data_IF_996665126592
#
_entry.id   IF_996665126592
#
_cell.length_a   1.000
_cell.length_b   1.000
_cell.length_c   1.000
_cell.angle_alpha   90.00
_cell.angle_beta   90.00
_cell.angle_gamma   90.00
#
_symmetry.space_group_name_H-M   'P 1'
#
loop_
_entity.id
_entity.type
_entity.pdbx_description
1 polymer ?
#
# COMPACT_ATOMS: atom_id res chain seq x y z
N UNK A 1 -31.38 3.61 22.11
CA UNK A 1 -30.31 2.96 22.65
C UNK A 1 -29.23 3.78 22.72
N UNK A 2 -28.75 4.33 24.15
CA UNK A 2 -28.00 5.62 24.05
C UNK A 2 -26.31 4.83 23.69
N UNK A 3 -25.96 5.97 22.48
CA UNK A 3 -24.49 6.06 21.68
C UNK A 3 -23.57 6.62 23.15
N UNK A 4 -22.78 5.60 23.74
CA UNK A 4 -21.63 6.06 24.58
C UNK A 4 -20.59 6.17 23.70
N UNK A 5 -20.53 7.95 23.85
CA UNK A 5 -19.19 8.14 22.95
C UNK A 5 -17.89 8.24 23.84
N UNK A 6 -17.19 7.12 23.56
CA UNK A 6 -15.76 7.15 24.24
C UNK A 6 -15.12 8.31 24.07
N UNK A 7 -14.04 8.64 25.20
CA UNK A 7 -13.05 9.87 25.11
C UNK A 7 -11.92 9.23 24.52
N UNK A 8 -11.13 10.60 23.88
CA UNK A 8 -9.88 10.18 23.21
C UNK A 8 -8.93 8.92 24.41
N UNK A 9 -9.28 9.67 25.67
CA UNK A 9 -8.26 8.77 26.44
C UNK A 9 -8.71 7.90 26.81
N UNK A 10 -10.25 7.17 26.44
CA UNK A 10 -10.58 5.66 27.01
C UNK A 10 -10.06 5.24 25.57
N UNK A 11 -10.24 5.56 24.45
CA UNK A 11 -9.83 4.39 23.17
C UNK A 11 -8.64 4.37 23.18
N UNK A 12 -7.82 5.54 23.27
CA UNK A 12 -5.88 5.26 24.04
C UNK A 12 -5.93 4.17 25.02
N UNK A 13 -6.63 3.88 26.42
CA UNK A 13 -6.47 3.26 27.47
C UNK A 13 -7.09 2.14 27.13
N UNK A 14 -8.21 2.31 26.04
CA UNK A 14 -8.77 0.72 25.59
C UNK A 14 -7.66 -0.22 25.02
N UNK A 15 -7.12 0.81 23.94
CA UNK A 15 -5.78 0.03 23.09
C UNK A 15 -4.56 -0.34 23.99
N UNK A 16 -4.28 0.60 24.87
CA UNK A 16 -3.23 -0.08 25.84
C UNK A 16 -3.22 -0.89 26.64
N UNK A 17 -4.93 -1.28 27.02
CA UNK A 17 -5.33 -2.27 27.91
C UNK A 17 -5.39 -3.33 26.68
N UNK A 18 -6.02 -3.39 26.05
CA UNK A 18 -5.63 -4.43 24.66
C UNK A 18 -3.98 -4.87 23.95
N UNK A 19 -3.57 -3.79 24.33
CA UNK A 19 -2.29 -3.87 23.63
C UNK A 19 -1.23 -2.69 24.57
N UNK A 20 -0.26 -3.42 25.80
CA UNK A 20 0.20 -2.02 26.61
C UNK A 20 1.61 -1.62 26.37
N UNK A 21 2.29 -2.24 24.59
CA UNK A 21 2.98 -1.31 24.37
C UNK A 21 2.84 -0.91 22.59
N UNK A 22 1.55 -0.32 22.66
CA UNK A 22 0.84 0.16 21.48
C UNK A 22 1.73 1.61 21.65
N UNK A 23 1.98 1.98 20.55
CA UNK A 23 2.60 3.94 20.46
C UNK A 23 1.23 4.86 19.95
N UNK A 24 0.78 5.74 20.27
CA UNK A 24 -0.01 5.99 19.53
C UNK A 24 0.56 7.28 18.57
N UNK A 25 1.55 7.61 19.28
CA UNK A 25 2.27 8.74 18.08
C UNK A 25 2.77 8.37 16.52
N UNK A 26 2.77 6.80 16.41
CA UNK A 26 2.97 6.31 15.06
C UNK A 26 1.74 6.02 14.04
N UNK A 27 0.58 6.06 15.03
CA UNK A 27 -0.79 5.92 13.94
C UNK A 27 -1.48 7.72 13.72
N UNK A 28 -1.71 7.47 12.81
CA UNK A 28 -2.51 8.57 12.57
C UNK A 28 -3.68 9.31 12.84
N UNK A 29 -4.08 9.78 13.50
CA UNK A 29 -6.00 9.64 14.26
C UNK A 29 -6.65 9.60 12.88
N UNK A 30 -7.57 9.03 12.71
CA UNK A 30 -8.16 8.86 11.60
C UNK A 30 -10.00 9.11 12.16
N UNK A 31 -10.52 9.69 11.98
CA UNK A 31 -11.62 10.15 12.62
C UNK A 31 -13.01 10.19 11.24
N UNK A 32 -13.92 9.23 10.93
CA UNK A 32 -14.44 8.55 10.21
C UNK A 32 -15.83 9.73 10.32
N UNK A 33 -16.01 10.96 11.11
CA UNK A 33 -17.10 11.86 11.47
C UNK A 33 -16.40 12.84 10.52
N UNK A 34 -14.90 13.27 10.36
CA UNK A 34 -14.70 14.17 9.21
C UNK A 34 -15.28 13.64 8.19
N UNK A 35 -15.57 15.04 7.60
CA UNK A 35 -15.46 15.09 5.62
C UNK A 35 -14.75 14.21 5.33
N UNK A 36 -15.56 13.40 4.12
CA UNK A 36 -14.69 12.63 3.14
C UNK A 36 -13.41 12.72 2.41
N UNK A 37 -13.51 14.55 2.00
CA UNK A 37 -13.00 15.02 1.26
C UNK A 37 -12.53 16.29 2.28
N UNK A 38 -11.63 17.23 2.39
CA UNK A 38 -11.32 18.02 2.94
C UNK A 38 -11.34 19.70 2.19
N UNK A 39 -11.51 19.46 0.66
CA UNK A 39 -11.83 20.43 0.29
C UNK A 39 -13.34 20.73 -0.39
N UNK A 40 -13.82 19.32 -0.62
CA UNK A 40 -15.37 19.58 -1.70
C UNK A 40 -16.56 18.73 -0.01
N UNK A 41 -16.52 19.63 0.28
CA UNK A 41 -17.40 20.07 1.70
C UNK A 41 -19.11 19.62 1.72
N UNK A 42 -19.41 20.10 0.04
CA UNK A 42 -20.96 19.95 0.15
C UNK A 42 -21.10 18.93 -0.17
N UNK A 43 -22.49 18.16 0.51
CA UNK A 43 -22.43 16.55 0.13
C UNK A 43 -23.21 16.25 -1.01
N UNK A 44 -24.16 17.21 -1.46
CA UNK A 44 -24.97 16.97 -2.99
C UNK A 44 -23.50 16.85 -3.76
N UNK A 45 -22.43 17.97 -3.91
CA UNK A 45 -21.64 17.97 -5.16
C UNK A 45 -20.42 17.16 -5.08
N UNK A 46 -20.39 16.76 -3.54
CA UNK A 46 -19.13 15.72 -3.76
C UNK A 46 -19.93 14.06 -3.46
N UNK A 47 -21.44 13.75 -3.59
CA UNK A 47 -21.70 12.63 -4.02
C UNK A 47 -22.00 12.53 -5.49
N UNK A 48 -22.04 13.79 -6.21
CA UNK A 48 -22.10 13.59 -7.64
C UNK A 48 -20.75 13.63 -8.31
N UNK A 49 -19.78 14.21 -7.57
CA UNK A 49 -17.99 14.30 -7.86
C UNK A 49 -17.79 13.09 -8.03
N UNK A 50 -18.16 12.11 -6.74
CA UNK A 50 -17.85 10.55 -6.38
C UNK A 50 -18.69 9.61 -7.48
N UNK A 51 -19.93 9.78 -7.65
CA UNK A 51 -20.08 9.05 -8.77
C UNK A 51 -19.69 9.46 -9.91
N UNK A 52 -19.36 10.20 -10.94
CA UNK A 52 -18.47 10.62 -12.17
C UNK A 52 -17.28 9.59 -11.66
N UNK A 53 -16.41 9.88 -10.97
CA UNK A 53 -15.32 9.32 -10.42
C UNK A 53 -15.41 7.85 -10.35
N UNK A 54 -16.22 6.86 -9.71
CA UNK A 54 -17.06 5.86 -9.61
C UNK A 54 -16.85 5.14 -11.11
N UNK A 55 -17.46 5.61 -12.21
CA UNK A 55 -18.04 5.31 -13.31
C UNK A 55 -16.95 5.19 -14.04
N UNK A 56 -15.89 6.39 -13.99
CA UNK A 56 -14.61 6.05 -14.69
C UNK A 56 -13.67 5.28 -14.22
N UNK A 57 -13.70 4.63 -12.96
CA UNK A 57 -12.66 3.36 -12.66
C UNK A 57 -13.30 2.18 -12.54
N UNK A 58 -14.47 2.09 -12.75
CA UNK A 58 -15.37 0.97 -13.51
C UNK A 58 -15.05 0.59 -14.50
N UNK A 59 -15.06 1.47 -15.57
CA UNK A 59 -14.69 1.38 -16.88
C UNK A 59 -13.24 1.09 -17.03
N UNK A 60 -12.56 1.54 -16.23
CA UNK A 60 -11.09 1.30 -16.42
C UNK A 60 -10.81 -0.20 -15.97
N UNK A 61 -11.39 -0.22 -14.46
CA UNK A 61 -11.47 -1.61 -13.98
C UNK A 61 -11.97 -2.82 -15.06
N UNK A 62 -13.06 -2.72 -15.87
CA UNK A 62 -13.74 -3.41 -17.00
C UNK A 62 -12.87 -3.85 -17.75
N UNK A 63 -11.95 -2.62 -18.85
CA UNK A 63 -10.75 -2.97 -19.39
C UNK A 63 -9.56 -3.48 -18.75
N UNK A 64 -9.34 -3.66 -17.57
CA UNK A 64 -8.57 -4.29 -16.72
C UNK A 64 -8.35 -6.13 -17.22
N UNK A 65 -9.88 -6.24 -16.63
CA UNK A 65 -10.01 -7.77 -16.07
C UNK A 65 -10.49 -8.34 -18.18
N UNK A 66 -10.48 -7.58 -19.17
CA UNK A 66 -10.48 -7.81 -20.15
C UNK A 66 -8.66 -8.06 -20.82
N UNK A 67 -8.09 -7.33 -20.39
CA UNK A 67 -6.41 -7.15 -20.66
C UNK A 67 -6.23 -8.62 -20.21
N UNK A 68 -6.46 -9.02 -18.79
CA UNK A 68 -6.08 -9.91 -18.04
C UNK A 68 -6.83 -11.31 -18.22
N UNK A 69 -6.87 -11.23 -19.42
CA UNK A 69 -8.44 -12.57 -20.10
C UNK A 69 -8.73 -12.94 -18.79
N UNK A 70 -9.48 -12.53 -18.12
CA UNK A 70 -10.81 -12.55 -16.76
C UNK A 70 -12.18 -12.17 -17.26
N UNK A 71 -12.15 -11.16 -18.27
CA UNK A 71 -13.58 -11.37 -19.47
C UNK A 71 -13.44 -11.43 -20.43
N UNK A 72 -14.30 -11.58 -21.59
CA UNK A 72 -15.15 -11.31 -22.70
C UNK A 72 -13.74 -10.12 -23.19
N UNK A 73 -12.79 -10.23 -24.26
CA UNK A 73 -12.16 -9.04 -25.05
C UNK A 73 -13.70 -8.43 -25.88
N UNK A 74 -14.18 -7.58 -25.47
CA UNK A 74 -14.96 -6.20 -26.24
C UNK A 74 -14.66 -5.27 -26.58
N UNK A 75 -13.74 -5.06 -26.24
CA UNK A 75 -12.80 -3.86 -26.36
C UNK A 75 -11.77 -3.89 -27.34
N UNK A 76 -11.96 -2.99 -28.73
CA UNK A 76 -10.50 -3.73 -29.57
C UNK A 76 -9.63 -2.81 -29.63
N UNK A 77 -9.41 -1.51 -29.17
CA UNK A 77 -8.65 -0.45 -28.96
C UNK A 77 -8.28 0.00 -27.56
N UNK A 78 -7.50 -0.99 -26.49
CA UNK A 78 -7.48 -0.55 -25.10
C UNK A 78 -6.74 0.59 -24.98
N UNK A 79 -6.12 1.35 -25.81
CA UNK A 79 -5.10 2.80 -25.73
C UNK A 79 -6.14 3.90 -25.85
N UNK A 80 -6.44 3.78 -26.46
CA UNK A 80 -8.06 4.95 -27.19
C UNK A 80 -8.97 5.32 -25.86
N UNK A 81 -9.50 4.02 -25.66
CA UNK A 81 -10.36 3.68 -24.33
C UNK A 81 -9.20 4.18 -23.25
N UNK A 82 -8.51 3.81 -22.76
CA UNK A 82 -7.54 4.77 -21.62
C UNK A 82 -7.83 6.13 -21.90
N UNK A 83 -7.04 6.87 -23.11
CA UNK A 83 -7.25 7.76 -23.42
C UNK A 83 -8.63 8.44 -23.41
N UNK A 84 -9.77 8.34 -23.35
CA UNK A 84 -11.03 8.73 -22.91
C UNK A 84 -11.40 8.91 -21.38
N UNK A 85 -10.96 7.84 -20.66
CA UNK A 85 -10.99 7.69 -19.32
C UNK A 85 -9.99 9.04 -18.82
N UNK A 86 -8.76 8.95 -19.24
CA UNK A 86 -7.45 9.96 -18.74
C UNK A 86 -8.23 11.84 -19.31
N UNK A 87 -9.10 11.73 -20.23
CA UNK A 87 -10.07 13.09 -20.55
C UNK A 87 -10.95 13.25 -19.56
N UNK A 88 -11.78 12.24 -19.38
CA UNK A 88 -12.74 12.75 -18.40
C UNK A 88 -12.14 13.20 -16.65
N UNK A 89 -11.01 12.52 -16.92
CA UNK A 89 -10.35 12.54 -15.25
C UNK A 89 -9.23 13.83 -15.29
N UNK A 90 -9.34 14.50 -16.21
CA UNK A 90 -9.10 15.75 -17.04
C UNK A 90 -10.36 17.01 -16.61
N UNK A 91 -10.98 16.54 -17.21
CA UNK A 91 -12.21 17.30 -17.12
C UNK A 91 -13.08 17.25 -15.49
N UNK A 92 -12.70 16.28 -14.62
CA UNK A 92 -13.13 16.42 -13.68
C UNK A 92 -12.13 17.35 -12.80
N UNK A 93 -11.04 17.14 -13.21
CA UNK A 93 -9.72 17.58 -12.36
C UNK A 93 -9.86 19.36 -12.67
N UNK A 94 -10.14 20.01 -13.72
CA UNK A 94 -10.52 21.06 -14.12
C UNK A 94 -11.60 21.71 -13.17
N UNK A 95 -12.66 20.57 -13.17
CA UNK A 95 -13.91 21.18 -12.29
C UNK A 95 -13.37 21.61 -10.68
N UNK A 96 -12.74 20.29 -10.64
CA UNK A 96 -13.04 20.04 -8.96
C UNK A 96 -10.90 20.03 -8.89
N UNK A 97 -10.19 21.41 -8.59
CA UNK A 97 -8.88 21.42 -8.93
C UNK A 97 -8.68 21.16 -7.60
N UNK A 98 -9.21 20.76 -6.24
CA UNK A 98 -8.80 20.74 -5.08
C UNK A 98 -9.53 19.32 -4.43
N UNK A 99 -10.15 18.42 -5.80
CA UNK A 99 -10.33 17.11 -5.55
C UNK A 99 -9.04 15.92 -5.58
N UNK A 100 -8.43 15.50 -4.77
CA UNK A 100 -7.16 14.79 -4.84
C UNK A 100 -7.40 13.67 -5.50
N UNK A 101 -8.72 13.03 -4.65
CA UNK A 101 -8.89 11.21 -5.59
C UNK A 101 -8.80 11.35 -7.31
N UNK A 102 -9.52 12.81 -7.53
CA UNK A 102 -9.17 11.94 -9.48
C UNK A 102 -7.78 12.55 -10.11
N UNK A 103 -6.88 13.09 -9.35
CA UNK A 103 -5.28 13.29 -9.41
C UNK A 103 -4.71 12.11 -9.10
N UNK A 104 -4.99 11.73 -8.13
CA UNK A 104 -4.13 10.31 -8.13
C UNK A 104 -4.75 9.29 -9.13
N UNK A 105 -6.10 9.19 -9.16
CA UNK A 105 -6.36 8.18 -10.44
C UNK A 105 -5.49 8.65 -11.93
N UNK A 106 -5.64 9.89 -11.95
CA UNK A 106 -5.10 10.58 -13.34
C UNK A 106 -3.78 10.12 -13.43
N UNK A 107 -2.71 10.09 -12.04
CA UNK A 107 -1.42 9.76 -11.60
C UNK A 107 -1.33 8.23 -12.51
N UNK A 108 -2.02 7.21 -11.63
CA UNK A 108 -2.55 5.81 -11.80
C UNK A 108 -2.87 5.44 -13.51
N UNK A 109 -3.70 5.38 -13.88
CA UNK A 109 -4.32 5.63 -14.94
C UNK A 109 -2.82 5.81 -16.23
N UNK A 110 -2.15 7.12 -16.10
CA UNK A 110 -0.76 7.57 -16.56
C UNK A 110 0.32 6.50 -16.85
N UNK A 111 0.65 6.47 -15.21
CA UNK A 111 1.46 4.96 -15.16
C UNK A 111 1.16 3.74 -15.51
N UNK A 112 -0.29 2.95 -15.86
CA UNK A 112 -0.26 2.30 -16.31
C UNK A 112 -0.53 2.46 -18.21
N UNK A 113 -0.54 3.67 -18.59
CA UNK A 113 -0.45 3.89 -20.05
C UNK A 113 1.36 3.96 -20.62
N UNK A 114 1.82 4.92 -19.94
CA UNK A 114 3.18 4.69 -20.48
C UNK A 114 4.35 3.90 -18.88
N UNK A 115 4.08 2.73 -18.25
CA UNK A 115 4.62 2.16 -17.37
C UNK A 115 5.28 3.26 -16.02
N UNK A 116 5.96 2.68 -15.14
CA UNK A 116 6.40 2.93 -13.76
C UNK A 116 8.31 3.10 -14.12
N UNK A 117 8.56 2.78 -15.37
CA UNK A 117 9.98 4.09 -16.15
C UNK A 117 9.46 4.85 -17.11
N UNK A 118 8.37 5.64 -16.85
CA UNK A 118 8.29 6.85 -17.24
C UNK A 118 9.19 7.93 -16.94
N UNK A 119 10.03 7.87 -16.38
CA UNK A 119 10.98 8.84 -15.93
C UNK A 119 12.44 8.60 -16.24
N UNK A 120 12.60 7.62 -16.53
CA UNK A 120 13.85 6.96 -17.10
C UNK A 120 14.45 6.48 -18.52
N UNK A 121 13.40 6.72 -19.67
CA UNK A 121 13.22 6.61 -21.10
C UNK A 121 13.15 5.22 -21.37
N UNK A 122 13.38 3.65 -20.54
CA UNK A 122 13.52 2.50 -20.91
C UNK A 122 12.16 1.81 -20.98
N UNK A 123 12.64 0.93 -21.67
CA UNK A 123 10.92 0.10 -22.20
C UNK A 123 9.98 -0.49 -20.73
N UNK A 124 9.15 -0.33 -20.80
CA UNK A 124 8.61 -1.20 -19.58
C UNK A 124 7.46 -2.17 -20.60
N UNK A 125 7.90 -3.34 -20.04
CA UNK A 125 6.85 -4.78 -20.58
C UNK A 125 5.29 -4.46 -19.93
N UNK A 126 5.26 -3.71 -19.04
CA UNK A 126 4.08 -3.48 -18.35
C UNK A 126 3.05 -1.90 -18.70
N UNK A 127 3.63 -1.41 -19.65
CA UNK A 127 3.18 -0.23 -20.35
C UNK A 127 1.92 -0.71 -21.15
N UNK A 128 1.02 0.07 -21.61
CA UNK A 128 -0.21 -0.30 -22.62
C UNK A 128 0.54 0.21 -24.19
N UNK A 129 1.26 1.49 -24.07
CA UNK A 129 2.22 2.16 -24.86
C UNK A 129 3.67 1.48 -24.44
N UNK A 130 4.42 0.72 -25.75
CA UNK A 130 5.47 0.13 -25.68
C UNK A 130 6.67 1.67 -25.33
N UNK A 131 6.62 2.39 -26.30
CA UNK A 131 7.27 3.71 -26.92
C UNK A 131 6.20 4.67 -26.95
N UNK A 132 6.70 5.42 -26.15
CA UNK A 132 6.00 6.78 -26.51
C UNK A 132 6.72 7.88 -26.61
N UNK A 133 6.88 8.79 -27.93
CA UNK A 133 7.86 9.55 -27.47
C UNK A 133 8.47 10.40 -26.87
N UNK A 134 9.24 11.00 -26.95
CA UNK A 134 10.14 11.62 -25.93
C UNK A 134 9.10 12.43 -24.99
N UNK A 135 8.59 14.09 -25.84
CA UNK A 135 7.82 14.79 -25.28
C UNK A 135 6.73 14.30 -24.97
N UNK A 136 5.68 13.78 -25.15
CA UNK A 136 4.43 12.70 -24.60
C UNK A 136 5.00 12.10 -23.31
N UNK A 137 6.27 11.46 -23.78
CA UNK A 137 6.64 10.99 -21.75
C UNK A 137 7.05 12.04 -21.01
N UNK A 138 7.79 13.04 -21.33
CA UNK A 138 8.13 13.87 -20.39
C UNK A 138 7.03 14.90 -19.89
N UNK A 139 5.60 15.10 -20.50
CA UNK A 139 4.63 15.94 -20.16
C UNK A 139 4.27 14.35 -19.54
N UNK A 140 3.60 13.36 -19.44
CA UNK A 140 3.55 12.40 -18.64
C UNK A 140 3.95 12.41 -17.30
N UNK A 141 5.12 12.38 -17.21
CA UNK A 141 5.69 12.09 -16.19
C UNK A 141 5.79 13.29 -15.49
N UNK A 142 5.68 14.63 -16.13
CA UNK A 142 5.15 15.85 -15.46
C UNK A 142 3.87 15.67 -14.66
N UNK A 143 2.82 15.33 -15.25
CA UNK A 143 1.11 15.68 -14.71
C UNK A 143 1.66 14.65 -13.63
N UNK A 144 1.82 13.45 -13.95
CA UNK A 144 2.07 12.07 -13.02
C UNK A 144 2.68 12.59 -11.25
N UNK A 145 3.69 13.38 -11.59
CA UNK A 145 4.59 13.67 -10.33
C UNK A 145 4.25 15.04 -9.85
N UNK A 146 3.17 15.91 -10.39
CA UNK A 146 2.50 16.92 -10.26
C UNK A 146 0.95 16.96 -9.71
N UNK A 147 0.53 15.86 -10.15
CA UNK A 147 -0.41 15.62 -9.29
C UNK A 147 -0.65 14.71 -8.02
N UNK A 148 0.50 13.91 -7.74
CA UNK A 148 0.97 13.05 -6.78
C UNK A 148 1.37 14.08 -5.32
N UNK A 149 2.59 15.08 -6.20
CA UNK A 149 2.72 16.30 -5.10
C UNK A 149 1.46 17.09 -4.79
N UNK A 150 0.32 17.23 -5.64
CA UNK A 150 -1.02 17.83 -5.36
C UNK A 150 -1.84 17.31 -4.03
N UNK A 151 -1.70 16.12 -4.72
CA UNK A 151 -2.42 15.19 -3.66
C UNK A 151 -2.18 15.03 -2.28
N UNK A 152 -0.63 15.00 -2.05
CA UNK A 152 0.03 15.07 -0.70
C UNK A 152 0.00 16.38 -0.01
N UNK A 153 0.17 17.52 -0.72
CA UNK A 153 -0.46 18.96 -0.19
C UNK A 153 -1.60 18.74 -0.22
N UNK A 154 -2.46 18.88 -0.55
CA UNK A 154 -3.83 18.85 0.18
C UNK A 154 -4.68 18.02 0.36
N UNK A 155 -4.02 16.64 1.08
CA UNK A 155 -4.74 15.75 2.25
C UNK A 155 -3.50 16.07 3.19
N UNK A 156 -2.46 16.36 3.19
CA UNK A 156 -1.30 16.05 4.48
C UNK A 156 -1.82 17.06 4.69
N UNK A 157 -2.01 16.66 6.67
CA UNK A 157 -2.21 17.28 8.08
C UNK A 157 -1.67 18.28 8.07
N UNK A 158 -2.02 19.32 8.98
CA UNK A 158 -1.20 20.71 9.34
C UNK A 158 -0.32 20.18 10.08
N UNK A 159 -0.63 19.48 10.95
CA UNK A 159 0.30 18.80 12.25
C UNK A 159 0.33 17.26 11.90
N UNK A 160 1.26 16.41 12.69
CA UNK A 160 1.49 15.17 12.64
C UNK A 160 0.64 14.47 13.31
N UNK A 161 -0.01 15.27 14.55
CA UNK A 161 -1.35 14.48 15.15
C UNK A 161 -2.71 14.84 15.33
N UNK A 162 -3.54 15.34 13.91
CA UNK A 162 -4.31 16.42 13.35
C UNK A 162 -5.29 15.16 12.87
N UNK A 163 -5.97 14.42 12.84
CA UNK A 163 -7.53 14.03 12.77
C UNK A 163 -7.45 14.21 11.18
N UNK A 164 -7.48 12.61 10.47
CA UNK A 164 -7.66 12.64 9.00
C UNK A 164 -8.94 11.61 8.13
N UNK A 165 -9.50 12.01 7.85
CA UNK A 165 -10.69 10.99 7.76
C UNK A 165 -10.28 9.37 6.50
N UNK A 166 -10.92 8.74 6.93
CA UNK A 166 -10.51 7.37 6.56
C UNK A 166 -10.48 7.62 4.91
N UNK A 167 -10.86 7.97 4.21
CA UNK A 167 -10.79 8.23 2.71
C UNK A 167 -9.29 9.40 2.29
N UNK A 168 -9.18 9.93 3.09
CA UNK A 168 -8.29 10.95 2.98
C UNK A 168 -7.01 10.30 3.49
N UNK A 169 -7.03 9.72 4.28
CA UNK A 169 -6.29 8.76 4.50
C UNK A 169 -5.50 8.09 3.46
N UNK A 170 -6.33 6.84 2.99
CA UNK A 170 -6.49 6.14 1.84
C UNK A 170 -5.40 6.40 0.90
N UNK A 171 -5.82 7.71 0.32
CA UNK A 171 -5.82 8.26 -1.13
C UNK A 171 -4.25 9.28 -0.53
N UNK A 172 -4.15 9.56 0.72
CA UNK A 172 -2.72 10.23 0.80
C UNK A 172 -1.80 8.96 0.69
N UNK A 173 -2.20 8.21 1.25
CA UNK A 173 -1.64 6.45 1.48
C UNK A 173 -1.05 6.28 -0.09
N UNK A 174 -2.11 6.41 -0.86
CA UNK A 174 -1.72 5.93 -2.34
C UNK A 174 -0.91 6.87 -3.19
N UNK A 175 -1.24 7.98 -2.60
CA UNK A 175 -0.31 9.02 -3.55
C UNK A 175 1.29 8.80 -3.19
N UNK A 176 1.62 8.73 -2.08
CA UNK A 176 3.08 8.30 -1.51
C UNK A 176 3.48 6.76 -1.88
N UNK A 177 2.66 5.89 -2.33
CA UNK A 177 3.04 5.02 -2.55
C UNK A 177 3.44 4.87 -4.18
N UNK A 178 2.47 5.37 -4.86
CA UNK A 178 2.82 5.40 -6.00
C UNK A 178 3.75 6.61 -6.47
N UNK A 179 4.42 7.92 -5.99
CA UNK A 179 5.54 8.57 -6.03
C UNK A 179 6.72 7.82 -5.68
N UNK A 180 6.79 7.04 -4.23
CA UNK A 180 7.55 6.10 -3.74
C UNK A 180 8.02 4.69 -5.22
N UNK A 181 7.00 4.20 -5.53
CA UNK A 181 7.81 3.26 -6.60
C UNK A 181 7.57 3.22 -7.90
N UNK A 182 7.71 4.91 -7.82
CA UNK A 182 8.23 5.95 -9.54
C UNK A 182 9.76 6.12 -9.09
N UNK A 183 10.11 6.73 -8.33
CA UNK A 183 11.39 6.99 -7.56
C UNK A 183 12.35 5.13 -7.44
N UNK A 184 12.12 4.47 -6.86
CA UNK A 184 12.18 3.18 -6.55
C UNK A 184 12.75 2.77 -7.81
N UNK A 185 11.69 2.53 -9.07
CA UNK A 185 11.72 2.25 -10.53
C UNK A 185 12.90 2.95 -11.03
N UNK A 186 13.07 4.36 -10.76
CA UNK A 186 14.08 5.27 -11.40
C UNK A 186 15.32 4.79 -10.56
N UNK A 187 15.32 4.62 -9.09
CA UNK A 187 16.95 4.58 -8.72
C UNK A 187 17.48 3.37 -9.44
N UNK A 188 16.99 1.90 -9.18
CA UNK A 188 17.09 0.65 -9.95
C UNK A 188 17.50 0.69 -11.05
N UNK A 189 16.90 1.74 -12.16
CA UNK A 189 17.17 1.98 -13.45
C UNK A 189 18.13 2.77 -13.87
N UNK A 190 18.77 3.30 -12.68
CA UNK A 190 19.01 4.87 -12.86
C UNK A 190 20.24 5.16 -14.04
N UNK A 191 19.74 5.90 -15.03
CA UNK A 191 20.74 6.90 -16.45
C UNK A 191 20.19 8.18 -15.77
N UNK A 192 22.23 8.81 -16.61
CA UNK A 192 21.53 10.11 -16.94
C UNK A 192 20.89 10.87 -17.58
N UNK A 193 20.19 10.28 -18.53
CA UNK A 193 19.31 10.37 -19.40
C UNK A 193 18.01 10.23 -18.92
N UNK A 194 17.40 11.57 -17.88
CA UNK A 194 15.93 11.69 -18.05
C UNK A 194 14.92 11.69 -18.80
N UNK A 195 13.97 11.59 -18.46
CA UNK A 195 12.56 12.03 -19.26
C UNK A 195 12.16 12.25 -17.79
N UNK A 196 12.92 14.02 -17.39
CA UNK A 196 11.88 14.88 -16.21
C UNK A 196 12.02 15.96 -16.66
N UNK A 197 11.10 16.94 -16.78
CA UNK A 197 10.96 17.92 -17.15
C UNK A 197 12.04 19.24 -16.41
N UNK A 198 12.59 20.39 -17.39
CA UNK A 198 13.78 21.16 -16.09
C UNK A 198 13.26 21.89 -14.95
N UNK A 199 11.82 21.81 -15.39
CA UNK A 199 11.31 22.41 -13.90
C UNK A 199 10.57 21.98 -12.74
N UNK A 200 10.95 20.96 -12.78
CA UNK A 200 10.89 19.44 -11.83
C UNK A 200 11.97 19.81 -10.81
N UNK A 201 11.84 19.59 -9.44
CA UNK A 201 12.69 19.49 -8.22
C UNK A 201 13.61 18.15 -8.58
N UNK A 202 13.06 16.79 -9.52
CA UNK A 202 14.01 15.87 -9.47
C UNK A 202 14.66 15.53 -10.65
N UNK A 203 14.86 16.77 -11.24
CA UNK A 203 15.92 16.49 -12.76
C UNK A 203 17.07 16.38 -12.58
N UNK A 204 17.90 17.11 -10.67
CA UNK A 204 19.21 17.27 -10.83
C UNK A 204 19.17 15.62 -9.56
N UNK A 205 17.95 15.24 -9.30
CA UNK A 205 18.70 14.28 -8.50
C UNK A 205 19.53 13.02 -9.01
N UNK A 206 20.03 12.87 -8.00
CA UNK A 206 21.50 11.42 -8.27
C UNK A 206 20.46 10.43 -7.43
N UNK A 207 20.74 8.82 -8.31
CA UNK A 207 20.57 7.89 -7.66
C UNK A 207 20.14 7.83 -6.38
N UNK A 208 20.63 8.25 -5.05
CA UNK A 208 20.44 8.15 -3.67
C UNK A 208 19.88 9.01 -3.26
N UNK A 209 19.48 10.04 -4.60
CA UNK A 209 18.38 11.21 -4.14
C UNK A 209 16.86 10.17 -4.32
N UNK A 210 16.94 9.59 -5.30
CA UNK A 210 15.88 8.73 -5.45
C UNK A 210 15.57 7.71 -4.49
N UNK A 211 16.65 7.13 -4.15
CA UNK A 211 16.28 5.77 -3.02
C UNK A 211 15.95 6.29 -1.79
N UNK A 212 16.46 7.93 -1.46
CA UNK A 212 16.07 8.15 -0.59
C UNK A 212 14.62 8.92 0.25
N UNK A 213 14.27 9.62 -1.45
CA UNK A 213 12.88 10.11 -1.59
C UNK A 213 11.87 8.95 -1.58
N UNK A 214 12.13 7.66 -1.95
CA UNK A 214 11.45 6.69 -2.63
C UNK A 214 11.03 5.97 -1.05
N UNK A 215 12.57 5.46 0.24
CA UNK A 215 11.90 5.38 1.67
C UNK A 215 11.26 5.58 2.28
N UNK A 216 11.22 7.56 2.26
CA UNK A 216 10.77 8.37 2.79
C UNK A 216 9.22 7.94 2.50
N UNK A 217 8.91 8.65 1.19
CA UNK A 217 7.56 8.32 0.85
C UNK A 217 6.86 6.82 0.98
N UNK A 218 7.65 5.50 0.94
CA UNK A 218 6.98 4.27 1.60
C UNK A 218 6.73 3.94 2.98
N UNK A 219 7.51 4.92 3.45
CA UNK A 219 7.39 4.97 5.26
C UNK A 219 6.36 5.76 5.51
N UNK A 220 5.95 7.36 4.48
CA UNK A 220 5.08 7.72 4.78
C UNK A 220 3.56 7.24 4.16
N UNK A 221 3.64 6.41 2.90
CA UNK A 221 2.90 6.05 2.89
C UNK A 221 2.38 4.40 3.27
N UNK A 222 2.94 3.91 3.63
CA UNK A 222 2.94 3.09 5.15
C UNK A 222 1.97 3.63 6.07
N UNK A 223 2.57 4.68 6.85
CA UNK A 223 1.89 5.41 7.95
C UNK A 223 0.73 5.82 7.74
N UNK A 224 0.10 6.24 6.74
CA UNK A 224 -1.27 6.57 6.07
C UNK A 224 -2.01 5.85 6.12
N UNK A 225 -1.43 4.36 5.06
CA UNK A 225 -2.26 3.01 4.72
C UNK A 225 -2.29 2.66 5.50
N UNK A 226 -2.11 2.39 6.98
CA UNK A 226 -2.11 1.31 7.65
C UNK A 226 -2.93 1.28 9.04
N UNK A 227 -4.10 0.07 8.94
CA UNK A 227 -3.95 -0.40 9.71
C UNK A 227 -3.05 -1.79 8.95
N UNK A 228 -2.76 -1.96 8.06
CA UNK A 228 -2.00 -3.45 7.30
C UNK A 228 -0.26 -2.38 6.90
N UNK A 229 -0.04 -1.65 6.35
CA UNK A 229 0.84 -2.01 5.81
C UNK A 229 2.49 -1.66 6.74
N UNK A 230 2.27 -2.64 7.71
CA UNK A 230 3.51 -2.85 8.38
C UNK A 230 4.68 -3.38 7.01
N UNK A 231 5.97 -3.01 7.11
CA UNK A 231 6.79 -4.12 6.89
C UNK A 231 7.28 -5.46 7.03
N UNK A 232 6.01 -6.38 7.01
CA UNK A 232 6.26 -7.62 7.80
C UNK A 232 6.73 -8.36 6.92
N UNK A 233 7.99 -9.53 7.43
CA UNK A 233 8.46 -10.17 6.79
C UNK A 233 7.19 -11.70 6.97
N UNK A 234 7.14 -12.28 5.77
CA UNK A 234 5.81 -13.40 5.75
C UNK A 234 6.86 -14.17 5.31
N UNK A 235 5.93 -15.66 5.59
CA UNK A 235 6.35 -17.27 5.13
C UNK A 235 5.48 -17.57 4.40
N UNK A 236 5.37 -18.15 3.11
CA UNK A 236 4.83 -18.50 2.09
C UNK A 236 4.47 -19.81 2.86
N UNK A 237 3.15 -20.35 3.19
CA UNK A 237 2.71 -21.63 3.78
C UNK A 237 1.98 -22.41 2.71
N UNK A 238 1.09 -22.05 1.69
CA UNK A 238 0.78 -22.48 0.50
C UNK A 238 0.98 -21.88 -0.75
N UNK A 239 1.47 -22.00 -1.66
CA UNK A 239 1.51 -21.37 -2.86
C UNK A 239 0.23 -21.63 -3.36
N UNK A 240 -0.92 -20.93 -4.31
CA UNK A 240 -1.64 -21.19 -5.36
C UNK A 240 -1.20 -20.36 -6.41
N UNK A 241 -0.49 -21.10 -7.45
CA UNK A 241 -0.29 -20.32 -8.86
C UNK A 241 -1.53 -20.26 -9.67
N UNK A 242 -2.06 -21.05 -9.55
CA UNK A 242 -3.43 -21.18 -10.52
C UNK A 242 -4.29 -20.39 -9.60
N UNK A 243 -5.13 -19.41 -10.29
CA UNK A 243 -6.42 -18.81 -9.30
C UNK A 243 -8.03 -19.60 -9.26
N UNK A 244 -7.96 -20.06 -8.42
CA UNK A 244 -9.33 -20.79 -7.94
C UNK A 244 -10.36 -19.52 -7.25
N UNK A 245 -11.83 -20.14 -7.75
CA UNK A 245 -12.77 -18.99 -6.77
C UNK A 245 -12.59 -19.71 -5.26
N UNK A 246 -12.39 -18.37 -4.58
CA UNK A 246 -12.48 -17.05 -4.32
C UNK A 246 -11.64 -15.89 -5.07
N UNK A 247 -10.52 -16.54 -5.04
CA UNK A 247 -9.27 -15.60 -5.70
C UNK A 247 -8.68 -15.81 -6.89
N UNK A 248 -9.26 -15.56 -8.01
CA UNK A 248 -9.10 -15.46 -9.48
C UNK A 248 -7.79 -14.89 -9.89
N UNK A 249 -6.39 -15.04 -8.81
CA UNK A 249 -5.09 -14.39 -9.27
C UNK A 249 -4.53 -15.33 -8.57
N UNK A 250 -3.27 -16.03 -9.06
CA UNK A 250 -2.04 -15.98 -8.24
C UNK A 250 -1.65 -15.30 -7.03
N UNK A 251 -1.62 -16.37 -5.76
CA UNK A 251 -1.36 -16.01 -4.51
C UNK A 251 -0.96 -17.16 -3.91
N UNK A 252 -0.24 -16.63 -2.21
CA UNK A 252 0.13 -17.36 -1.22
C UNK A 252 -0.87 -17.21 -0.07
N UNK A 253 -1.00 -18.10 0.10
CA UNK A 253 -1.63 -18.14 2.22
C UNK A 253 0.09 -18.04 2.68
N UNK A 254 0.22 -17.08 3.38
CA UNK A 254 1.10 -16.62 4.44
C UNK A 254 1.18 -16.39 5.47
N UNK A 255 1.80 -16.73 6.60
CA UNK A 255 1.73 -16.49 7.77
C UNK A 255 2.91 -15.49 8.05
N UNK A 256 2.86 -14.27 9.16
CA UNK A 256 3.81 -13.56 9.04
C UNK A 256 4.11 -13.03 10.79
N UNK A 257 4.84 -12.18 11.03
CA UNK A 257 4.94 -11.21 12.53
C UNK A 257 4.30 -10.01 12.26
N UNK A 258 2.91 -9.91 13.00
CA UNK A 258 2.49 -8.34 13.02
C UNK A 258 3.11 -7.61 14.24
N UNK A 259 3.92 -8.44 15.03
CA UNK A 259 4.24 -7.43 16.29
C UNK A 259 5.38 -8.54 16.32
N UNK A 260 6.85 -7.95 16.53
CA UNK A 260 7.78 -8.33 16.41
C UNK A 260 8.58 -8.42 17.87
N UNK A 261 9.39 -9.58 18.18
CA UNK A 261 9.92 -9.78 19.59
C UNK A 261 10.66 -8.79 19.47
N UNK A 262 10.85 -7.78 20.91
CA UNK A 262 11.21 -6.24 21.42
C UNK A 262 13.13 -6.98 21.48
N UNK A 263 13.54 -5.94 21.07
CA UNK A 263 15.62 -6.21 21.93
C UNK A 263 15.59 -6.39 23.35
N UNK A 264 16.33 -7.81 23.41
CA UNK A 264 16.51 -8.25 24.53
C UNK A 264 17.69 -7.63 24.93
N UNK A 265 18.41 -7.65 26.45
CA UNK A 265 19.39 -6.92 27.13
C UNK A 265 19.73 -7.67 28.28
N UNK A 266 21.20 -7.85 28.84
CA UNK A 266 21.27 -8.84 29.73
C UNK A 266 20.70 -8.31 31.35
N UNK A 267 20.28 -7.04 31.22
CA UNK A 267 20.08 -6.27 32.57
C UNK A 267 18.47 -6.33 33.04
N UNK A 268 18.05 -6.87 31.88
CA UNK A 268 16.42 -7.48 32.15
C UNK A 268 15.93 -8.60 32.70
N UNK A 269 15.12 -8.21 33.77
CA UNK A 269 14.81 -9.36 34.83
C UNK A 269 13.91 -10.64 33.84
N UNK A 270 14.34 -11.50 34.27
CA UNK A 270 13.65 -12.87 33.69
C UNK A 270 12.32 -12.60 32.97
N UNK A 271 11.29 -12.31 33.91
CA UNK A 271 9.64 -12.44 33.11
C UNK A 271 9.43 -10.73 32.38
N UNK A 272 10.89 -10.05 32.60
CA UNK A 272 10.95 -8.76 31.10
C UNK A 272 11.31 -9.57 30.05
N UNK A 273 12.09 -10.65 30.50
CA UNK A 273 12.71 -10.84 29.18
C UNK A 273 11.72 -12.03 28.37
N UNK A 274 10.80 -12.91 29.06
CA UNK A 274 10.13 -13.35 28.61
C UNK A 274 8.84 -12.61 27.92
N UNK A 275 8.68 -11.21 28.33
CA UNK A 275 7.34 -10.65 27.67
C UNK A 275 7.88 -10.26 26.17
N UNK A 276 9.38 -9.32 26.40
CA UNK A 276 9.66 -9.12 25.41
C UNK A 276 10.03 -10.11 23.98
N UNK A 277 9.90 -11.36 24.59
CA UNK A 277 10.44 -12.67 23.13
C UNK A 277 8.85 -13.09 22.82
N UNK A 278 8.13 -12.58 23.01
CA UNK A 278 6.35 -12.52 22.25
C UNK A 278 6.35 -12.26 21.11
N UNK A 279 6.07 -12.58 20.38
CA UNK A 279 5.59 -12.32 19.07
C UNK A 279 3.65 -12.67 18.78
N UNK A 280 3.02 -11.82 17.98
CA UNK A 280 2.01 -11.70 17.85
C UNK A 280 1.99 -11.92 16.19
N UNK A 281 1.59 -13.59 15.65
CA UNK A 281 1.19 -13.73 14.60
C UNK A 281 0.09 -13.38 13.82
N UNK A 282 0.13 -13.12 12.18
CA UNK A 282 -0.96 -12.89 11.53
C UNK A 282 -1.36 -14.49 10.28
N UNK A 283 -2.26 -14.25 9.87
CA UNK A 283 -2.48 -15.19 9.14
C UNK A 283 -2.80 -14.72 7.30
N UNK A 284 -2.53 -14.61 6.10
CA UNK A 284 -3.59 -13.94 5.45
C UNK A 284 -3.54 -14.33 4.16
N UNK A 285 -3.82 -14.11 3.10
CA UNK A 285 -4.27 -14.90 1.88
C UNK A 285 -3.20 -13.44 0.69
N UNK A 286 -2.36 -13.36 0.09
CA UNK A 286 -1.45 -12.42 -0.69
C UNK A 286 -1.46 -12.84 -1.74
N UNK A 287 -2.14 -11.43 -2.85
CA UNK A 287 -1.80 -12.11 -4.03
C UNK A 287 0.16 -11.87 -4.51
N UNK A 288 0.78 -12.78 -5.33
CA UNK A 288 2.12 -12.48 -5.60
C UNK A 288 2.60 -10.63 -5.75
N UNK A 289 1.51 -10.01 -6.94
CA UNK A 289 2.26 -8.59 -6.69
C UNK A 289 2.43 -7.93 -5.48
N UNK A 290 1.82 -8.38 -4.55
CA UNK A 290 2.22 -7.64 -3.03
C UNK A 290 3.09 -8.00 -2.13
N UNK A 291 3.91 -9.38 -2.70
CA UNK A 291 5.17 -9.96 -2.20
C UNK A 291 6.24 -9.23 -3.14
N UNK A 292 7.32 -9.01 -1.77
CA UNK A 292 8.44 -8.73 -2.38
C UNK A 292 9.54 -10.44 -2.34
N UNK A 293 9.93 -11.07 -3.35
CA UNK A 293 10.67 -11.97 -2.91
C UNK A 293 12.12 -12.13 -2.02
N UNK A 294 12.51 -12.32 -1.34
CA UNK A 294 13.67 -12.57 -0.67
C UNK A 294 14.44 -13.28 -0.72
N UNK A 295 15.87 -13.51 -0.61
CA UNK A 295 17.02 -14.60 -0.55
C UNK A 295 16.35 -15.51 0.23
N UNK A 296 16.18 -14.93 1.43
CA UNK A 296 15.87 -16.15 2.68
C UNK A 296 14.89 -17.14 2.83
N UNK A 297 15.18 -18.30 2.91
CA UNK A 297 14.38 -18.77 3.05
C UNK A 297 13.78 -19.39 4.72
N UNK A 298 12.44 -19.64 5.37
CA UNK A 298 12.48 -19.88 6.07
C UNK A 298 11.23 -21.46 6.46
N UNK A 299 12.02 -22.56 6.30
CA UNK A 299 11.40 -23.78 6.45
C UNK A 299 10.90 -24.13 7.93
N UNK A 300 9.83 -24.30 8.55
CA UNK A 300 9.16 -24.16 9.29
C UNK A 300 8.28 -25.56 9.51
N UNK A 301 8.61 -26.83 9.32
CA UNK A 301 7.84 -28.36 9.55
C UNK A 301 6.85 -27.92 9.96
N UNK A 302 6.51 -27.61 11.42
CA UNK A 302 5.09 -27.51 11.93
C UNK A 302 4.62 -26.67 11.56
N UNK A 303 4.45 -25.83 10.27
CA UNK A 303 3.47 -24.93 9.85
C UNK A 303 2.76 -25.61 8.79
N UNK A 304 3.31 -26.70 8.06
CA UNK A 304 3.02 -27.43 7.15
C UNK A 304 1.36 -28.06 7.68
N UNK A 305 0.01 -27.31 6.64
CA UNK A 305 -0.83 -28.11 7.47
C UNK A 305 -1.84 -27.36 8.34
N UNK A 306 -1.00 -26.34 8.96
CA UNK A 306 -1.92 -25.74 9.88
C UNK A 306 -3.13 -24.63 9.36
N UNK A 307 -2.83 -24.46 8.19
CA UNK A 307 -3.40 -23.23 7.69
C UNK A 307 -3.23 -23.18 6.32
N UNK A 308 -4.92 -23.74 6.17
CA UNK A 308 -5.87 -23.99 4.98
C UNK A 308 -6.38 -23.08 4.80
N UNK A 309 -7.34 -23.04 3.00
CA UNK A 309 -7.99 -21.89 2.82
C UNK A 309 -9.58 -22.10 3.70
N UNK A 310 -9.61 -23.88 3.97
CA UNK A 310 -10.78 -23.53 4.81
C UNK A 310 -10.77 -22.70 6.11
N UNK A 311 -9.42 -22.42 7.03
CA UNK A 311 -9.52 -22.00 8.26
C UNK A 311 -9.76 -20.16 7.90
N UNK A 312 -9.82 -19.70 6.72
CA UNK A 312 -10.15 -18.63 6.35
C UNK A 312 -12.11 -18.40 6.41
N UNK A 313 -12.58 -19.58 6.65
CA UNK A 313 -14.20 -19.12 6.35
C UNK A 313 -14.86 -19.29 7.96
N UNK A 314 -14.06 -20.01 8.78
CA UNK A 314 -14.44 -19.44 10.22
C UNK A 314 -13.65 -18.79 11.07
N UNK A 315 -13.84 -17.99 11.44
CA UNK A 315 -13.42 -16.78 13.12
C UNK A 315 -12.55 -17.74 13.92
N UNK A 316 -13.33 -18.97 14.10
CA UNK A 316 -12.71 -19.72 15.54
C UNK A 316 -11.77 -20.10 15.11
N UNK A 317 -11.96 -20.95 13.76
CA UNK A 317 -10.20 -21.52 13.17
C UNK A 317 -9.01 -20.82 13.03
N UNK A 318 -9.00 -19.45 12.53
CA UNK A 318 -7.82 -18.29 12.35
C UNK A 318 -7.86 -18.03 13.54
N UNK A 319 -8.56 -18.22 14.55
CA UNK A 319 -7.65 -17.88 16.08
C UNK A 319 -6.73 -18.92 16.33
N UNK A 320 -7.16 -20.19 16.27
CA UNK A 320 -6.59 -21.38 16.30
C UNK A 320 -5.06 -21.67 15.79
N UNK A 321 -5.80 -21.37 14.16
CA UNK A 321 -4.28 -21.10 13.79
C UNK A 321 -3.25 -20.17 14.05
N UNK A 322 -3.77 -19.04 14.57
CA UNK A 322 -2.73 -17.97 15.25
C UNK A 322 -1.94 -17.96 16.25
N UNK A 323 -2.63 -19.21 17.19
CA UNK A 323 -2.08 -19.99 18.54
C UNK A 323 -1.03 -20.63 17.99
N UNK A 324 -1.44 -21.30 16.98
CA UNK A 324 -0.56 -22.95 16.66
C UNK A 324 0.60 -21.84 15.92
N UNK A 325 0.72 -20.74 15.33
CA UNK A 325 1.76 -20.27 14.57
C UNK A 325 2.43 -19.04 15.75
N UNK A 326 1.74 -19.01 16.59
CA UNK A 326 2.67 -17.99 17.47
C UNK A 326 3.31 -18.79 18.50
N UNK A 327 3.13 -20.29 19.08
CA UNK A 327 3.97 -21.18 19.50
C UNK A 327 5.45 -21.97 18.99
N UNK A 328 4.83 -22.12 17.01
CA UNK A 328 6.36 -22.03 16.68
C UNK A 328 7.27 -21.22 16.63
N UNK A 329 6.94 -19.55 16.05
CA UNK A 329 7.52 -18.22 16.03
C UNK A 329 8.25 -18.55 17.22
N UNK A 330 7.49 -18.93 18.62
CA UNK A 330 8.16 -17.94 19.72
C UNK A 330 9.32 -19.37 19.88
N UNK A 331 9.06 -20.73 19.61
CA UNK A 331 10.14 -21.61 19.76
C UNK A 331 11.24 -21.44 18.55
N UNK A 332 10.89 -21.46 17.46
CA UNK A 332 11.99 -20.77 16.58
C UNK A 332 12.65 -19.48 17.24
N UNK A 333 12.09 -18.37 17.49
CA UNK A 333 12.72 -17.42 17.89
C UNK A 333 13.99 -17.59 19.12
N UNK A 334 13.36 -18.21 19.93
CA UNK A 334 13.92 -18.91 21.18
C UNK A 334 14.81 -19.57 20.73
N UNK A 335 15.15 -20.43 19.82
CA UNK A 335 16.20 -21.24 19.21
C UNK A 335 17.53 -20.26 18.47
N UNK A 336 17.09 -18.64 18.40
CA UNK A 336 18.35 -17.96 17.59
C UNK A 336 17.98 -18.30 16.47
N UNK A 337 17.47 -19.20 15.45
CA UNK A 337 17.38 -19.58 14.36
C UNK A 337 17.12 -18.06 13.63
N UNK A 338 17.31 -17.87 12.06
CA UNK A 338 16.45 -17.11 11.05
C UNK A 338 16.04 -15.60 11.76
N UNK A 339 17.31 -14.92 12.60
CA UNK A 339 16.98 -13.67 13.19
C UNK A 339 16.88 -12.46 12.18
N UNK A 340 16.92 -12.71 10.90
CA UNK A 340 16.56 -11.53 9.75
C UNK A 340 14.89 -11.73 9.87
N UNK A 341 14.30 -12.75 9.86
CA UNK A 341 12.89 -13.00 9.98
C UNK A 341 12.12 -12.60 11.17
N UNK A 342 13.01 -12.55 12.63
CA UNK A 342 12.46 -11.79 13.92
C UNK A 342 12.97 -10.01 14.19
N UNK A 343 13.52 -9.86 13.15
CA UNK A 343 14.32 -8.15 13.20
C UNK A 343 12.70 -7.48 12.26
N UNK A 344 12.57 -6.07 12.96
CA UNK A 344 11.74 -5.66 11.81
C UNK A 344 12.27 -5.15 10.90
N UNK A 345 11.81 -5.11 9.73
CA UNK A 345 12.40 -4.22 8.64
C UNK A 345 12.42 -2.64 8.71
N UNK A 346 13.45 -1.65 9.13
CA UNK A 346 13.38 -0.87 9.27
C UNK A 346 13.47 0.01 7.90
N UNK A 347 12.14 0.97 8.02
CA UNK A 347 12.32 1.82 6.70
C UNK A 347 11.69 3.10 7.20
#
# INVERSE_FOLDING_TARGET
MAFISLSRNDINVLEKIKDPEADPTAVVPIDANLPRDPHVTDISEYTDVVKREREILLAIQKLELQLANLQPRTISEPVTWYRDCLSKLNDMIDEYPKYASARNNRAQALRRLYGDTILIGTQSNKALISQPDEATRKRAAKVVLDDLDVCVRLLSPSSALSPISPQAAKTLSMSYTQRAALYHTTARSFSENLAIPEDRREVNWSKLDFEEAAASDFALGGRYGNEIAKGLAVVILQPVDNGKKPHQFGHAIVAGIERYPSKITRRMSKPRQEKRSKVKPFIKVINYNHLMPTRYTLELEGLKGVVSADTFKEVSQREDAKKTVKKVFEERYTSGKNRWFFTPLRF
#
